data_IF_320934396534
#
_entry.id   IF_320934396534
#
_cell.length_a   1.000
_cell.length_b   1.000
_cell.length_c   1.000
_cell.angle_alpha   90.00
_cell.angle_beta   90.00
_cell.angle_gamma   90.00
#
_symmetry.space_group_name_H-M   'P 1'
#
loop_
_entity.id
_entity.type
_entity.pdbx_description
1 polymer ?
#
# COMPACT_ATOMS: atom_id res chain seq x y z
N UNK A 1 -6.93 -12.65 -5.59
CA UNK A 1 -8.05 -12.69 -7.16
C UNK A 1 -8.63 -11.43 -7.35
N UNK A 2 -8.27 -10.74 -8.39
CA UNK A 2 -8.41 -9.64 -8.43
C UNK A 2 -10.05 -9.41 -8.95
N UNK A 3 -10.69 -8.79 -8.09
CA UNK A 3 -12.07 -8.59 -8.51
C UNK A 3 -12.35 -8.52 -10.00
N UNK A 4 -13.08 -9.27 -10.57
CA UNK A 4 -14.14 -9.46 -12.11
C UNK A 4 -13.73 -8.20 -12.61
N UNK A 5 -14.79 -7.15 -11.67
CA UNK A 5 -14.93 -5.86 -12.35
C UNK A 5 -13.91 -4.79 -12.41
N UNK A 6 -12.87 -5.48 -10.91
CA UNK A 6 -11.64 -4.05 -11.58
C UNK A 6 -10.87 -4.70 -12.90
N UNK A 7 -10.39 -5.89 -12.92
CA UNK A 7 -10.16 -6.12 -14.10
C UNK A 7 -10.49 -5.60 -15.19
N UNK A 8 -11.96 -5.86 -15.50
CA UNK A 8 -12.89 -5.05 -16.62
C UNK A 8 -12.39 -3.57 -16.87
N UNK A 9 -12.24 -3.39 -15.74
CA UNK A 9 -12.12 -1.86 -15.68
C UNK A 9 -10.54 -1.30 -16.23
N UNK A 10 -9.60 -2.12 -15.84
CA UNK A 10 -8.24 -1.89 -16.20
C UNK A 10 -7.91 -2.33 -17.40
N UNK A 11 -8.72 -3.33 -18.04
CA UNK A 11 -8.84 -3.88 -19.51
C UNK A 11 -9.59 -2.58 -20.41
N UNK A 12 -10.86 -1.68 -20.26
CA UNK A 12 -11.00 -0.87 -20.41
C UNK A 12 -10.11 0.53 -21.08
N UNK A 13 -9.40 0.88 -19.48
CA UNK A 13 -8.11 2.07 -19.54
C UNK A 13 -7.18 1.84 -20.13
N UNK A 14 -6.89 0.26 -20.33
CA UNK A 14 -5.74 0.12 -21.17
C UNK A 14 -5.49 -0.03 -22.76
N UNK A 15 -6.87 0.33 -23.42
CA UNK A 15 -7.74 0.81 -24.72
C UNK A 15 -7.18 2.67 -25.07
N UNK A 16 -6.45 2.68 -25.67
CA UNK A 16 -5.75 3.90 -26.12
C UNK A 16 -6.95 5.23 -26.19
N UNK A 17 -8.07 4.65 -27.32
CA UNK A 17 -9.03 5.46 -27.70
C UNK A 17 -9.82 5.79 -26.49
N UNK A 18 -10.41 4.39 -25.41
CA UNK A 18 -11.52 4.76 -24.40
C UNK A 18 -10.76 5.46 -23.28
N UNK A 19 -9.39 5.43 -23.12
CA UNK A 19 -8.42 6.20 -22.30
C UNK A 19 -8.65 8.01 -22.58
N UNK A 20 -7.99 8.05 -24.09
CA UNK A 20 -8.63 9.37 -24.61
C UNK A 20 -9.57 10.11 -24.48
N UNK A 21 -10.74 9.24 -24.96
CA UNK A 21 -12.25 9.73 -24.62
C UNK A 21 -12.55 10.06 -22.76
N UNK A 22 -12.00 9.00 -21.88
CA UNK A 22 -12.29 9.24 -20.71
C UNK A 22 -11.53 10.63 -20.53
N UNK A 23 -10.26 10.53 -20.85
CA UNK A 23 -9.77 12.06 -20.40
C UNK A 23 -10.16 13.70 -20.66
N UNK A 24 -10.95 13.37 -22.28
CA UNK A 24 -11.57 14.55 -22.64
C UNK A 24 -12.76 14.63 -21.87
N UNK A 25 -13.76 13.85 -21.42
CA UNK A 25 -15.21 14.25 -20.50
C UNK A 25 -14.19 14.50 -19.93
N UNK A 26 -13.01 14.34 -18.56
CA UNK A 26 -13.17 15.03 -17.56
C UNK A 26 -12.29 16.21 -17.19
N UNK A 27 -11.27 16.47 -18.55
CA UNK A 27 -10.38 17.58 -19.14
C UNK A 27 -11.27 19.00 -20.21
N UNK A 28 -12.76 18.51 -20.44
CA UNK A 28 -12.97 19.11 -21.48
C UNK A 28 -14.74 19.06 -21.38
N UNK A 29 -15.05 19.23 -20.24
CA UNK A 29 -16.80 18.47 -20.43
C UNK A 29 -17.75 19.56 -21.09
N UNK A 30 -18.57 18.64 -21.97
CA UNK A 30 -18.93 19.97 -22.80
C UNK A 30 -18.33 19.89 -24.38
N UNK A 31 -17.41 19.45 -24.57
CA UNK A 31 -16.44 20.19 -25.81
C UNK A 31 -17.16 18.67 -26.58
N UNK A 32 -17.11 18.66 -27.99
CA UNK A 32 -16.92 18.10 -29.23
C UNK A 32 -15.74 16.77 -28.56
N UNK A 33 -15.93 15.73 -28.62
CA UNK A 33 -14.88 14.21 -27.79
C UNK A 33 -14.17 14.31 -29.20
N UNK A 34 -15.13 14.30 -30.40
CA UNK A 34 -14.40 14.09 -31.68
C UNK A 34 -12.99 15.00 -32.19
N UNK A 35 -13.00 16.19 -31.48
CA UNK A 35 -11.89 17.32 -31.59
C UNK A 35 -10.99 17.49 -30.06
N UNK A 36 -11.61 16.76 -29.31
CA UNK A 36 -10.58 16.90 -28.25
C UNK A 36 -9.38 15.65 -28.27
N UNK A 37 -10.59 14.25 -28.83
CA UNK A 37 -9.26 13.35 -29.00
C UNK A 37 -8.79 12.39 -30.03
N UNK A 38 -9.34 13.71 -31.07
CA UNK A 38 -8.54 13.32 -32.41
C UNK A 38 -8.95 11.87 -33.13
N UNK A 39 -9.75 11.69 -32.18
CA UNK A 39 -10.94 10.45 -33.19
C UNK A 39 -12.17 10.77 -34.16
N UNK A 40 -12.06 9.76 -34.72
CA UNK A 40 -13.68 9.61 -35.57
C UNK A 40 -15.04 9.89 -34.48
N UNK A 41 -16.10 10.06 -35.10
CA UNK A 41 -17.54 9.89 -34.18
C UNK A 41 -17.68 8.20 -33.70
N UNK A 42 -17.53 7.24 -34.74
CA UNK A 42 -17.59 6.12 -34.31
C UNK A 42 -17.17 5.46 -33.75
N UNK A 43 -15.32 5.82 -33.19
CA UNK A 43 -14.75 5.52 -32.72
C UNK A 43 -15.01 5.91 -31.13
N UNK A 44 -15.38 7.63 -30.84
CA UNK A 44 -15.87 8.25 -29.81
C UNK A 44 -17.13 7.51 -29.40
N UNK A 45 -18.16 6.65 -30.04
CA UNK A 45 -19.51 6.46 -29.72
C UNK A 45 -18.96 4.95 -28.96
N UNK A 46 -18.58 4.16 -29.62
CA UNK A 46 -17.78 2.56 -29.13
C UNK A 46 -16.83 3.10 -27.90
N UNK A 47 -16.22 3.61 -27.94
CA UNK A 47 -15.64 3.93 -26.35
C UNK A 47 -16.76 4.87 -25.17
N UNK A 48 -17.39 5.47 -25.74
CA UNK A 48 -18.39 5.94 -25.22
C UNK A 48 -19.73 4.74 -24.04
N UNK A 49 -20.02 4.00 -25.27
CA UNK A 49 -20.39 2.82 -24.97
C UNK A 49 -19.51 1.89 -23.83
N UNK A 50 -18.19 1.46 -23.77
CA UNK A 50 -17.64 0.66 -23.29
C UNK A 50 -17.21 1.33 -21.83
N UNK A 51 -17.37 2.50 -21.98
CA UNK A 51 -16.88 3.21 -20.34
C UNK A 51 -18.44 3.27 -19.96
N UNK A 52 -19.38 3.53 -20.38
CA UNK A 52 -20.82 3.27 -19.73
C UNK A 52 -20.86 1.89 -19.44
N UNK A 53 -20.69 0.83 -20.03
CA UNK A 53 -20.44 -0.51 -19.42
C UNK A 53 -19.50 -1.03 -18.22
N UNK A 54 -18.56 -0.18 -18.01
CA UNK A 54 -17.72 -0.27 -17.32
C UNK A 54 -18.20 1.07 -16.00
N UNK A 55 -19.00 1.63 -16.11
CA UNK A 55 -19.48 2.42 -15.06
C UNK A 55 -18.51 3.85 -15.08
N UNK A 56 -17.43 3.70 -15.85
CA UNK A 56 -16.85 5.11 -15.67
C UNK A 56 -17.40 6.22 -16.84
N UNK A 57 -18.50 5.95 -17.49
CA UNK A 57 -18.91 7.61 -18.20
C UNK A 57 -20.68 7.27 -17.68
N UNK A 58 -21.29 8.11 -17.65
CA UNK A 58 -23.07 8.08 -17.98
C UNK A 58 -23.38 9.12 -18.62
N UNK A 59 -24.20 8.85 -19.31
CA UNK A 59 -25.17 9.76 -20.17
C UNK A 59 -26.20 10.38 -19.29
N UNK A 60 -26.02 11.68 -19.28
CA UNK A 60 -27.52 12.53 -18.90
C UNK A 60 -27.96 12.86 -20.19
N UNK A 61 -29.29 13.63 -20.06
CA UNK A 61 -30.10 13.90 -21.16
C UNK A 61 -29.62 14.06 -22.37
N UNK A 62 -28.78 14.96 -22.09
CA UNK A 62 -27.99 15.47 -23.74
C UNK A 62 -26.63 15.30 -23.72
N UNK A 63 -25.98 15.47 -22.64
CA UNK A 63 -24.10 15.27 -22.38
C UNK A 63 -23.92 13.92 -21.99
N UNK A 64 -22.81 13.25 -21.62
CA UNK A 64 -21.94 12.77 -21.25
C UNK A 64 -21.17 13.20 -20.30
N UNK A 65 -21.06 12.70 -19.01
CA UNK A 65 -20.37 13.01 -17.72
C UNK A 65 -19.43 11.48 -17.31
N UNK A 66 -18.38 11.90 -17.04
CA UNK A 66 -17.72 10.87 -16.68
C UNK A 66 -17.58 10.61 -14.81
N UNK A 67 -17.64 9.63 -15.09
CA UNK A 67 -17.66 8.93 -13.04
C UNK A 67 -16.10 8.80 -12.94
N UNK A 68 -14.62 9.10 -13.11
CA UNK A 68 -13.60 8.78 -11.87
C UNK A 68 -13.81 8.08 -10.68
N UNK A 69 -14.63 8.92 -9.89
CA UNK A 69 -14.68 8.16 -8.93
C UNK A 69 -14.92 6.76 -8.62
N UNK A 70 -15.81 6.09 -9.83
CA UNK A 70 -16.23 4.44 -9.96
C UNK A 70 -14.87 3.69 -9.63
N UNK A 71 -13.95 4.60 -10.04
CA UNK A 71 -12.31 3.51 -10.24
C UNK A 71 -11.93 3.76 -8.39
N UNK A 72 -11.86 4.84 -7.98
CA UNK A 72 -11.45 4.73 -6.66
C UNK A 72 -12.52 4.04 -5.45
N UNK A 73 -13.35 4.18 -6.24
CA UNK A 73 -14.89 3.48 -5.26
C UNK A 73 -14.18 1.50 -5.30
N UNK A 74 -13.86 1.37 -6.63
CA UNK A 74 -13.57 0.03 -6.84
C UNK A 74 -12.15 -0.57 -6.07
N UNK A 75 -10.87 0.48 -6.36
CA UNK A 75 -10.03 0.50 -5.77
C UNK A 75 -10.29 0.39 -3.78
N UNK A 76 -11.01 1.20 -3.60
CA UNK A 76 -11.31 0.38 -1.99
C UNK A 76 -12.03 -0.88 -1.59
N UNK A 77 -12.30 -1.28 -2.66
CA UNK A 77 -12.84 -3.01 -2.18
C UNK A 77 -11.70 -4.02 -2.41
N UNK A 78 -10.69 -3.37 -3.55
CA UNK A 78 -9.06 -3.98 -3.14
C UNK A 78 -8.74 -3.87 -1.72
N UNK A 79 -8.45 -4.77 -1.02
CA UNK A 79 -7.42 -4.86 0.48
C UNK A 79 -6.62 -3.86 -0.44
N UNK A 80 -6.02 -2.68 0.54
CA UNK A 80 -4.77 -2.32 0.60
C UNK A 80 -4.08 -2.77 1.67
N UNK A 81 -3.54 -4.19 0.77
CA UNK A 81 -2.19 -4.59 1.43
C UNK A 81 -1.06 -3.96 1.56
N UNK A 82 -0.76 -3.49 2.84
CA UNK A 82 0.25 -2.61 2.61
C UNK A 82 1.70 -3.08 1.79
N UNK A 83 2.34 -2.32 1.36
CA UNK A 83 3.61 -2.63 -0.09
C UNK A 83 4.71 -3.47 0.80
N UNK A 84 4.86 -2.76 2.23
CA UNK A 84 5.58 -3.73 3.34
C UNK A 84 4.61 -4.09 4.24
N UNK A 85 4.65 -5.46 5.05
CA UNK A 85 4.14 -5.76 5.46
C UNK A 85 4.32 -4.79 7.08
N UNK A 86 5.45 -4.10 7.53
CA UNK A 86 5.73 -2.90 7.69
C UNK A 86 5.27 -1.69 8.14
N UNK A 87 4.08 -1.16 6.77
CA UNK A 87 4.15 -0.07 6.98
C UNK A 87 2.54 -0.02 7.53
N UNK A 88 1.79 -1.19 8.38
CA UNK A 88 0.74 -1.02 9.10
C UNK A 88 1.54 -0.93 10.93
N UNK A 89 2.81 -1.01 11.18
CA UNK A 89 3.28 -0.87 12.35
C UNK A 89 4.02 0.48 12.68
N UNK A 90 4.53 0.82 11.62
CA UNK A 90 5.74 2.44 11.31
C UNK A 90 4.90 3.48 11.11
N UNK A 91 4.95 4.57 11.61
CA UNK A 91 5.33 5.80 11.35
C UNK A 91 6.49 6.57 11.64
N UNK A 92 6.93 7.12 10.47
CA UNK A 92 8.65 7.65 10.36
C UNK A 92 9.08 6.87 10.85
N UNK A 93 9.33 5.40 10.71
CA UNK A 93 10.46 4.44 11.39
C UNK A 93 10.43 3.87 13.03
N UNK A 94 9.30 4.25 13.23
CA UNK A 94 8.86 4.53 14.96
C UNK A 94 7.56 3.90 15.23
N UNK A 95 7.46 2.36 16.00
CA UNK A 95 6.39 1.96 16.35
C UNK A 95 5.04 2.51 16.30
N UNK A 96 4.14 2.65 16.41
CA UNK A 96 2.53 3.07 17.03
C UNK A 96 2.32 2.08 17.77
N UNK A 97 2.22 1.12 18.37
CA UNK A 97 2.50 0.58 19.35
C UNK A 97 2.98 -1.37 19.41
N UNK A 98 3.27 -1.61 20.39
CA UNK A 98 3.78 -3.17 20.47
C UNK A 98 2.92 -4.19 19.96
N UNK A 99 2.66 -5.05 18.68
CA UNK A 99 1.81 -5.74 18.71
C UNK A 99 1.40 -6.81 19.60
N UNK A 100 -0.18 -7.18 20.28
CA UNK A 100 -0.52 -7.82 21.45
C UNK A 100 -0.59 -9.18 20.38
N UNK A 101 -0.45 -9.42 18.99
CA UNK A 101 -1.10 -10.42 18.34
C UNK A 101 0.83 -11.44 18.24
N UNK A 102 1.07 -12.44 18.92
CA UNK A 102 2.65 -13.01 18.61
C UNK A 102 2.87 -13.24 17.45
N UNK A 103 2.10 -13.30 16.01
CA UNK A 103 2.78 -13.50 14.74
C UNK A 103 3.08 -12.23 14.33
N UNK A 104 2.22 -10.95 14.76
CA UNK A 104 2.74 -9.97 14.10
C UNK A 104 4.28 -9.03 14.50
N UNK A 105 3.82 -9.14 16.42
CA UNK A 105 5.08 -9.32 17.13
C UNK A 105 6.29 -9.88 16.30
N UNK A 106 6.37 -11.37 16.59
CA UNK A 106 7.76 -11.97 15.88
C UNK A 106 8.25 -10.91 14.46
N UNK A 107 7.20 -10.59 13.49
CA UNK A 107 7.90 -10.10 12.45
C UNK A 107 8.31 -8.34 12.37
N UNK A 108 7.41 -7.76 13.64
CA UNK A 108 8.68 -6.78 13.92
C UNK A 108 9.69 -6.76 14.68
N UNK A 109 10.02 -8.08 15.46
CA UNK A 109 11.16 -8.51 16.54
C UNK A 109 11.87 -8.43 15.31
N UNK A 110 11.91 -8.99 14.22
CA UNK A 110 12.72 -9.88 13.32
C UNK A 110 13.76 -8.25 12.71
N UNK A 111 12.53 -7.32 12.48
CA UNK A 111 13.16 -6.08 11.52
C UNK A 111 13.55 -5.09 12.70
N UNK A 112 13.25 -4.97 14.09
CA UNK A 112 14.06 -4.55 14.94
C UNK A 112 15.48 -5.29 15.10
N UNK A 113 15.77 -6.23 15.27
CA UNK A 113 16.75 -7.50 15.26
C UNK A 113 17.61 -7.23 14.37
N UNK A 114 17.37 -6.61 13.10
CA UNK A 114 18.15 -6.37 12.06
C UNK A 114 19.28 -5.20 12.41
N UNK A 115 19.31 -3.96 13.00
CA UNK A 115 19.84 -2.99 13.64
C UNK A 115 21.16 -3.41 14.69
N UNK A 116 20.85 -4.73 15.30
CA UNK A 116 22.10 -5.52 15.52
C UNK A 116 22.91 -6.29 14.91
N UNK A 117 24.30 -6.07 14.30
CA UNK A 117 25.10 -7.13 13.93
C UNK A 117 25.07 -8.33 14.47
N UNK A 118 25.20 -9.37 14.02
CA UNK A 118 25.48 -10.49 14.23
C UNK A 118 26.92 -10.89 14.97
N UNK A 119 26.84 -12.17 16.19
CA UNK A 119 28.42 -11.86 16.71
C UNK A 119 28.67 -10.75 17.56
N UNK A 120 28.49 -9.20 17.23
CA UNK A 120 28.56 -8.01 18.08
C UNK A 120 28.14 -8.36 19.27
N UNK A 121 28.61 -7.80 20.42
CA UNK A 121 27.97 -7.62 21.77
C UNK A 121 28.36 -6.01 22.29
N UNK A 122 27.22 -6.09 22.76
CA UNK A 122 26.49 -4.56 23.20
C UNK A 122 26.20 -4.80 24.16
N UNK A 123 26.83 -3.73 25.71
CA UNK A 123 26.28 -3.88 26.39
C UNK A 123 24.32 -2.98 26.41
N UNK A 124 23.55 -3.61 27.68
CA UNK A 124 22.38 -3.24 27.74
C UNK A 124 21.90 -1.87 27.74
N UNK A 125 22.96 -0.82 27.79
CA UNK A 125 22.76 0.59 27.28
C UNK A 125 22.72 0.69 26.53
N UNK A 126 23.75 0.44 25.57
CA UNK A 126 23.48 0.61 23.87
C UNK A 126 22.36 -0.05 23.22
N UNK A 127 21.58 -1.34 23.12
CA UNK A 127 20.51 -1.73 23.44
C UNK A 127 19.47 -0.90 23.80
N UNK A 128 19.44 -0.64 24.77
CA UNK A 128 18.48 0.80 25.37
C UNK A 128 18.46 1.60 23.83
N UNK A 129 19.55 2.46 23.81
CA UNK A 129 19.57 3.55 23.33
C UNK A 129 19.61 2.99 21.88
N UNK A 130 19.46 2.02 20.85
CA UNK A 130 18.94 1.63 19.72
C UNK A 130 17.22 1.71 19.97
N UNK A 131 16.62 0.51 21.05
CA UNK A 131 15.86 0.23 21.23
C UNK A 131 14.53 1.65 21.30
N UNK A 132 14.95 3.06 22.02
CA UNK A 132 14.44 4.10 22.06
C UNK A 132 14.08 4.80 20.60
N UNK A 133 14.69 4.21 19.87
CA UNK A 133 14.12 5.10 18.59
C UNK A 133 12.93 4.60 18.29
N UNK A 134 12.55 2.93 18.12
CA UNK A 134 11.55 2.35 17.36
C UNK A 134 10.61 2.43 18.99
N UNK A 135 10.33 2.46 20.53
CA UNK A 135 9.08 2.86 20.95
C UNK A 135 9.60 3.16 22.30
N UNK A 136 9.00 4.01 23.12
CA UNK A 136 9.29 4.30 24.25
C UNK A 136 8.81 3.27 25.29
N UNK A 137 8.43 2.28 25.20
CA UNK A 137 8.08 0.79 25.93
C UNK A 137 9.98 0.29 25.36
N UNK A 138 11.10 0.15 25.48
CA UNK A 138 12.05 0.19 25.23
C UNK A 138 12.74 -1.13 25.85
N UNK A 139 12.29 -1.22 26.42
CA UNK A 139 12.44 -2.43 28.42
C UNK A 139 11.33 -3.57 27.67
N UNK A 140 10.84 -3.26 27.13
CA UNK A 140 9.36 -4.38 26.67
C UNK A 140 9.94 -4.72 25.44
N UNK A 141 10.16 -4.11 24.31
CA UNK A 141 11.27 -4.42 23.34
C UNK A 141 12.06 -5.55 23.42
N UNK A 142 13.26 -5.07 24.73
CA UNK A 142 14.25 -5.80 24.51
C UNK A 142 14.06 -7.17 25.61
N UNK A 143 13.13 -7.13 26.04
CA UNK A 143 12.51 -8.63 26.81
C UNK A 143 11.82 -9.79 25.56
N UNK A 144 11.20 -9.08 25.05
CA UNK A 144 10.54 -9.85 24.20
C UNK A 144 11.41 -10.22 23.40
N UNK A 145 12.45 -9.57 22.49
CA UNK A 145 13.67 -9.64 21.70
C UNK A 145 14.86 -11.33 22.06
N UNK A 146 14.28 -11.06 23.32
CA UNK A 146 15.22 -11.95 24.30
C UNK A 146 14.42 -13.31 24.61
N UNK A 147 13.09 -13.32 25.25
CA UNK A 147 12.23 -14.06 25.15
C UNK A 147 11.92 -14.89 23.72
N UNK A 148 11.69 -14.39 22.37
CA UNK A 148 11.26 -15.08 21.21
C UNK A 148 13.17 -15.62 20.26
N UNK A 149 14.18 -15.51 21.16
CA UNK A 149 15.43 -15.60 20.64
C UNK A 149 16.38 -14.90 19.62
N UNK A 150 15.18 -13.96 19.19
CA UNK A 150 16.39 -12.93 18.31
C UNK A 150 17.70 -12.08 18.97
N UNK A 151 17.55 -11.88 20.29
CA UNK A 151 19.09 -11.49 20.69
C UNK A 151 18.82 -12.78 22.20
N UNK A 152 20.42 -12.82 22.33
CA UNK A 152 20.89 -13.35 23.64
C UNK A 152 21.68 -12.87 24.54
N UNK A 153 21.22 -12.97 26.14
CA UNK A 153 21.77 -12.15 26.83
C UNK A 153 22.34 -13.09 27.79
N UNK A 154 23.72 -12.30 28.45
CA UNK A 154 24.89 -13.06 29.43
C UNK A 154 25.61 -11.97 30.23
N UNK A 155 24.91 -11.76 31.41
CA UNK A 155 25.65 -10.65 32.15
C UNK A 155 26.10 -9.32 31.73
N UNK A 156 24.28 -9.00 31.80
CA UNK A 156 23.73 -7.68 31.33
C UNK A 156 24.50 -6.95 29.78
N UNK A 157 24.97 -8.16 29.26
CA UNK A 157 25.65 -7.73 27.74
C UNK A 157 24.27 -8.72 26.76
N UNK A 158 24.47 -8.16 25.59
CA UNK A 158 23.41 -8.78 24.37
C UNK A 158 24.05 -9.01 23.29
N UNK A 159 23.78 -9.94 22.36
CA UNK A 159 23.92 -10.41 20.92
C UNK A 159 22.83 -10.69 20.17
N UNK A 160 23.56 -10.12 18.75
CA UNK A 160 21.80 -10.81 18.06
C UNK A 160 22.67 -12.88 17.63
N UNK A 161 21.37 -13.34 18.06
CA UNK A 161 21.03 -15.06 17.92
C UNK A 161 20.38 -15.73 17.43
N UNK A 162 19.32 -14.41 16.18
CA UNK A 162 18.61 -15.16 15.51
C UNK A 162 18.07 -14.04 14.79
N UNK A 163 17.06 -14.40 14.27
CA UNK A 163 16.00 -13.54 13.18
C UNK A 163 16.87 -13.83 11.53
N UNK A 164 16.13 -12.95 10.30
CA UNK A 164 16.26 -13.75 9.30
C UNK A 164 17.81 -12.54 8.75
N UNK A 165 18.09 -13.56 8.04
CA UNK A 165 19.68 -13.26 7.57
C UNK A 165 19.56 -12.85 5.75
#
# INVERSE_FOLDING_TARGET
MIDKHISRVLGLLGQDDTLRVLAGLVLRPGEPLDKVTGLDQEAVAKALDRLARGGLAVRDEDSWRARPETFRELLRTIPSTPTDPMDAFLVDGRLVSIPAKRAKRLMVLDYIAQVFEVGVRYPEKEVDVALRAFHDDYAALRRYLVDEGFLTREANVYWRSGGTT
#
